data_IF_558366090638
#
_entry.id   IF_558366090638
#
_cell.length_a   1.000
_cell.length_b   1.000
_cell.length_c   1.000
_cell.angle_alpha   90.00
_cell.angle_beta   90.00
_cell.angle_gamma   90.00
#
_symmetry.space_group_name_H-M   'P 1'
#
loop_
_entity.id
_entity.type
_entity.pdbx_description
1 polymer ?
#
# COMPACT_ATOMS: atom_id res chain seq x y z
N UNK A 1 -5.63 21.08 0.08
CA UNK A 1 -6.44 20.26 -0.92
C UNK A 1 -7.46 19.49 -0.61
N UNK A 2 -8.42 19.10 -1.07
CA UNK A 2 -9.76 18.64 -0.39
C UNK A 2 -9.64 17.27 -0.71
N UNK A 3 -8.95 16.59 -1.39
CA UNK A 3 -8.50 15.27 -1.64
C UNK A 3 -7.61 13.95 -0.08
N UNK A 4 -7.35 14.53 0.74
CA UNK A 4 -6.61 14.36 1.46
C UNK A 4 -7.52 13.69 2.74
N UNK A 5 -8.64 14.30 3.30
CA UNK A 5 -9.34 13.98 4.15
C UNK A 5 -10.09 13.15 3.78
N UNK A 6 -10.60 12.05 2.46
CA UNK A 6 -11.15 11.25 1.67
C UNK A 6 -10.33 10.11 1.83
N UNK A 7 -9.18 9.88 1.59
CA UNK A 7 -8.07 8.96 1.60
C UNK A 7 -7.79 8.59 3.44
N UNK A 8 -7.53 9.61 4.10
CA UNK A 8 -7.51 9.35 5.44
C UNK A 8 -8.59 8.47 6.27
N UNK A 9 -10.72 8.77 6.19
CA UNK A 9 -11.73 7.75 6.29
C UNK A 9 -11.41 6.79 5.24
N UNK A 10 -10.86 6.89 4.37
CA UNK A 10 -10.79 5.08 3.72
C UNK A 10 -9.87 4.62 4.21
N UNK A 11 -8.71 4.84 4.83
CA UNK A 11 -7.25 4.21 5.68
C UNK A 11 -8.02 3.71 7.02
N UNK A 12 -8.93 4.55 7.50
CA UNK A 12 -9.46 4.34 8.83
C UNK A 12 -10.83 3.22 8.75
N UNK A 13 -11.11 3.01 7.54
CA UNK A 13 -12.34 2.57 7.66
C UNK A 13 -11.67 0.98 6.78
N UNK A 14 -10.90 0.58 6.14
CA UNK A 14 -9.77 -0.27 5.59
C UNK A 14 -9.46 -0.94 7.26
N UNK A 15 -8.90 -0.18 8.07
CA UNK A 15 -8.46 -0.63 9.35
C UNK A 15 -9.26 -1.37 9.66
N UNK A 16 -10.62 -0.39 9.73
CA UNK A 16 -11.55 -1.31 10.80
C UNK A 16 -12.76 -2.72 10.39
N UNK A 17 -12.61 -2.36 8.97
CA UNK A 17 -13.51 -3.48 7.74
C UNK A 17 -12.84 -4.51 7.21
N UNK A 18 -11.63 -4.90 7.32
CA UNK A 18 -10.80 -5.28 6.01
C UNK A 18 -11.20 -5.11 4.58
N UNK A 19 -11.18 -3.52 4.18
CA UNK A 19 -11.99 -3.24 2.71
C UNK A 19 -11.00 -3.17 2.61
N UNK A 20 -10.51 -4.14 1.16
CA UNK A 20 -9.65 -3.90 0.20
C UNK A 20 -9.49 -3.00 -0.42
N UNK A 21 -8.63 -2.16 -0.57
CA UNK A 21 -8.42 -1.14 -1.10
C UNK A 21 -8.20 -0.85 -2.74
N UNK A 22 -7.39 -2.36 -3.10
CA UNK A 22 -7.65 -2.01 -4.53
C UNK A 22 -9.08 -3.28 -5.19
N UNK A 23 -8.79 -2.37 -6.46
CA UNK A 23 -10.14 -4.01 -7.16
C UNK A 23 -9.11 -4.92 -7.68
N UNK A 24 -9.85 -6.14 -6.93
CA UNK A 24 -9.26 -7.22 -7.07
C UNK A 24 -8.89 -8.04 -8.50
N UNK A 25 -9.87 -7.81 -9.62
CA UNK A 25 -9.32 -7.80 -11.01
C UNK A 25 -7.96 -6.79 -11.52
N UNK A 26 -7.91 -6.02 -10.88
CA UNK A 26 -6.96 -5.04 -11.13
C UNK A 26 -5.25 -5.35 -10.94
N UNK A 27 -6.08 -6.10 -9.74
CA UNK A 27 -4.60 -6.73 -8.77
C UNK A 27 -3.90 -8.38 -8.95
N UNK A 28 -5.04 -8.89 -9.41
CA UNK A 28 -4.87 -10.29 -10.28
C UNK A 28 -4.23 -9.98 -11.72
N UNK A 29 -4.54 -9.05 -12.42
CA UNK A 29 -3.94 -8.62 -13.84
C UNK A 29 -2.82 -7.95 -13.76
N UNK A 30 -2.64 -7.58 -13.16
CA UNK A 30 -1.04 -6.88 -12.10
C UNK A 30 0.08 -8.24 -11.87
N UNK A 31 -0.34 -9.15 -11.05
CA UNK A 31 0.14 -10.39 -10.64
C UNK A 31 0.40 -11.35 -11.66
N UNK A 32 -0.82 -11.31 -12.72
CA UNK A 32 -0.73 -12.36 -13.69
C UNK A 32 0.27 -11.69 -14.49
N UNK A 33 0.84 -10.47 -15.06
CA UNK A 33 1.56 -9.90 -15.88
C UNK A 33 2.96 -9.80 -15.22
N UNK A 34 3.32 -10.55 -14.46
CA UNK A 34 4.67 -10.98 -14.25
C UNK A 34 5.34 -12.02 -14.53
N UNK A 35 6.74 -12.22 -15.35
CA UNK A 35 7.25 -13.08 -16.18
C UNK A 35 6.89 -14.54 -15.74
N UNK A 36 7.38 -14.28 -14.59
CA UNK A 36 7.93 -15.57 -13.80
C UNK A 36 6.43 -16.38 -13.84
N UNK A 37 5.02 -15.85 -13.51
CA UNK A 37 3.98 -15.97 -13.44
C UNK A 37 3.73 -16.74 -14.61
N UNK A 38 3.73 -15.95 -16.17
CA UNK A 38 3.59 -16.45 -16.87
C UNK A 38 4.16 -17.65 -18.12
N UNK A 39 5.22 -18.12 -17.43
CA UNK A 39 6.06 -18.91 -17.63
C UNK A 39 5.36 -20.69 -17.29
N UNK A 40 3.92 -20.23 -17.09
CA UNK A 40 3.11 -21.52 -16.85
C UNK A 40 3.10 -22.29 -15.45
N UNK A 41 2.98 -21.42 -14.44
CA UNK A 41 3.04 -21.37 -13.00
C UNK A 41 1.01 -20.51 -13.00
N UNK A 42 0.64 -21.14 -12.41
CA UNK A 42 -1.16 -20.59 -12.32
C UNK A 42 -1.15 -20.37 -10.73
N UNK A 43 -1.32 -19.09 -10.23
CA UNK A 43 -1.82 -18.58 -9.26
C UNK A 43 -3.05 -19.14 -8.49
N UNK A 44 -2.85 -19.83 -6.96
CA UNK A 44 -3.93 -20.44 -6.67
C UNK A 44 -5.24 -19.17 -6.21
N UNK A 45 -6.21 -18.94 -6.21
CA UNK A 45 -7.14 -17.63 -5.50
C UNK A 45 -6.91 -17.49 -4.43
N UNK A 46 -6.72 -18.75 -3.40
CA UNK A 46 -6.06 -18.20 -1.66
C UNK A 46 -4.86 -17.55 -2.00
N UNK A 47 -4.14 -17.81 -2.61
CA UNK A 47 -2.55 -17.53 -2.65
C UNK A 47 -2.54 -15.78 -3.63
N UNK A 48 -3.12 -15.63 -4.48
CA UNK A 48 -3.85 -14.43 -4.88
C UNK A 48 -4.77 -13.03 -3.52
N UNK A 49 -5.53 -14.35 -2.86
CA UNK A 49 -6.31 -13.19 -1.88
C UNK A 49 -5.17 -12.40 -0.98
N UNK A 50 -4.13 -13.59 -0.42
CA UNK A 50 -2.93 -13.46 0.53
C UNK A 50 -2.52 -12.55 -0.17
N UNK A 51 -1.77 -12.61 -1.28
CA UNK A 51 -0.58 -11.39 -1.99
C UNK A 51 -1.48 -10.26 -1.50
N UNK A 52 -3.01 -10.11 -1.89
CA UNK A 52 -3.15 -9.27 -1.86
C UNK A 52 -3.51 -8.84 -0.45
N UNK A 53 -4.17 -8.98 0.46
CA UNK A 53 -4.62 -8.74 1.67
C UNK A 53 -2.67 -8.10 1.92
N UNK A 54 -1.67 -8.74 1.90
CA UNK A 54 -0.15 -8.74 2.56
C UNK A 54 0.08 -7.23 1.91
N UNK A 55 0.14 -7.27 0.24
CA UNK A 55 0.35 -5.98 -0.22
C UNK A 55 -0.09 -4.78 0.31
N UNK A 56 -1.94 -4.75 0.28
CA UNK A 56 -2.47 -3.64 0.90
C UNK A 56 -2.45 -3.08 2.33
N UNK A 57 -1.90 -3.89 3.52
CA UNK A 57 -1.50 -3.97 4.65
C UNK A 57 0.06 -3.22 4.81
N UNK A 58 0.96 -4.00 3.93
CA UNK A 58 2.29 -2.92 3.51
C UNK A 58 2.20 -1.77 3.14
N UNK A 59 1.18 -1.28 1.96
CA UNK A 59 1.07 -0.16 1.54
C UNK A 59 0.39 0.76 2.47
N UNK A 60 -0.57 0.17 3.71
CA UNK A 60 -1.17 1.11 4.30
C UNK A 60 -0.03 1.22 5.99
N UNK A 61 0.95 1.00 5.73
CA UNK A 61 1.50 0.80 7.38
C UNK A 61 2.99 1.78 6.61
N UNK A 62 2.47 1.81 5.11
CA UNK A 62 3.91 3.05 4.67
C UNK A 62 2.88 4.17 4.52
N UNK A 63 1.90 4.08 4.30
CA UNK A 63 1.22 5.71 3.95
C UNK A 63 0.94 6.13 5.86
N UNK A 64 1.28 5.25 6.12
CA UNK A 64 1.32 5.61 7.91
C UNK A 64 2.55 6.57 8.70
N UNK A 65 3.66 5.47 7.90
CA UNK A 65 5.07 6.28 8.34
C UNK A 65 4.97 7.65 7.55
N UNK A 66 4.80 7.47 5.70
CA UNK A 66 4.85 8.76 5.14
C UNK A 66 4.01 10.07 5.98
N UNK A 67 3.16 9.94 6.61
CA UNK A 67 1.98 10.91 7.43
C UNK A 67 2.63 11.50 8.37
N UNK A 68 3.07 10.66 9.03
CA UNK A 68 3.70 10.90 10.51
C UNK A 68 5.03 11.69 9.93
N UNK A 69 5.48 11.61 8.92
CA UNK A 69 6.67 12.51 8.66
C UNK A 69 6.26 13.66 7.89
N UNK A 70 5.60 13.81 7.12
CA UNK A 70 4.31 15.22 7.00
C UNK A 70 4.32 15.78 8.03
N UNK A 71 3.12 14.87 8.96
CA UNK A 71 2.74 15.74 10.48
C UNK A 71 3.62 16.41 11.04
N UNK A 72 4.87 15.61 11.06
CA UNK A 72 6.27 16.03 11.85
C UNK A 72 6.87 17.40 11.18
N UNK A 73 6.95 17.70 9.39
CA UNK A 73 7.16 18.49 8.88
C UNK A 73 6.37 19.51 9.08
N UNK A 74 5.01 19.67 9.88
CA UNK A 74 4.19 20.59 9.89
C UNK A 74 2.74 20.20 9.00
N UNK A 75 2.97 19.15 8.03
CA UNK A 75 2.47 19.04 6.59
C UNK A 75 1.40 18.42 6.69
N UNK A 76 -0.11 18.50 6.21
CA UNK A 76 -1.10 17.60 6.25
C UNK A 76 -1.11 16.64 4.66
N UNK A 77 -0.34 17.65 3.66
CA UNK A 77 0.20 16.62 2.46
C UNK A 77 1.19 15.69 2.69
N UNK A 78 1.13 14.40 1.77
CA UNK A 78 2.54 13.47 1.82
C UNK A 78 3.48 14.37 0.50
N UNK A 79 4.84 14.50 0.47
CA UNK A 79 5.33 14.81 -0.60
C UNK A 79 6.32 13.87 -0.38
N UNK A 80 7.57 13.70 -1.83
CA UNK A 80 8.30 13.13 -2.12
C UNK A 80 9.83 12.89 -1.38
N UNK A 81 9.91 14.01 -0.52
CA UNK A 81 10.72 13.89 0.98
C UNK A 81 10.61 12.69 1.91
N UNK A 82 9.06 12.98 2.08
CA UNK A 82 8.75 12.01 2.86
C UNK A 82 8.38 10.55 2.40
N UNK A 83 8.25 10.25 1.24
CA UNK A 83 8.58 9.00 0.96
C UNK A 83 10.22 8.20 0.52
N UNK A 84 10.91 9.61 0.68
CA UNK A 84 12.59 9.42 0.31
C UNK A 84 13.16 8.90 2.21
N UNK A 85 12.44 9.60 3.02
CA UNK A 85 12.75 9.80 4.10
C UNK A 85 12.48 8.27 4.97
N UNK A 86 11.34 7.99 4.57
CA UNK A 86 11.14 6.75 5.08
C UNK A 86 11.58 5.57 4.67
N UNK A 87 11.91 5.63 3.28
CA UNK A 87 12.44 4.52 2.33
C UNK A 87 13.96 4.23 2.96
N UNK A 88 14.55 5.68 3.06
CA UNK A 88 15.97 5.68 4.02
C UNK A 88 16.45 4.97 5.34
N UNK A 89 15.07 5.51 6.03
CA UNK A 89 15.23 4.63 7.33
C UNK A 89 14.64 3.37 7.51
N UNK A 90 14.24 2.89 6.68
CA UNK A 90 13.78 1.47 6.66
C UNK A 90 15.09 0.48 5.95
N UNK A 91 16.23 0.84 5.16
CA UNK A 91 17.45 0.52 4.34
C UNK A 91 18.23 0.03 5.50
N UNK A 92 18.17 1.17 7.09
CA UNK A 92 19.04 1.43 8.01
C UNK A 92 18.43 0.06 8.80
N UNK A 93 17.67 -0.10 8.70
CA UNK A 93 16.70 -1.41 9.95
C UNK A 93 17.21 -2.58 9.49
N UNK A 94 17.29 -3.02 8.84
CA UNK A 94 17.61 -4.26 7.94
C UNK A 94 18.96 -4.39 7.73
#
# INVERSE_FOLDING_TARGET
SPRAPALWKKLRLSQKKNLKLLPAASFCGLVRGFSIIQKGFGVHRAAMAALQEGCEAHLLALLEEWGLCALHAKRSAVQTADVRLVRCLQVKRG
#
